data_IF_761684649879
#
_entry.id   IF_761684649879
#
_cell.length_a   1.000
_cell.length_b   1.000
_cell.length_c   1.000
_cell.angle_alpha   90.00
_cell.angle_beta   90.00
_cell.angle_gamma   90.00
#
_symmetry.space_group_name_H-M   'P 1'
#
loop_
_entity.id
_entity.type
_entity.pdbx_description
1 polymer ?
#
# COMPACT_ATOMS: atom_id res chain seq x y z
N UNK A 1 -6.25 9.08 4.54
CA UNK A 1 -6.70 10.08 5.40
C UNK A 1 -8.27 9.94 5.30
N UNK A 2 -8.86 9.91 5.96
CA UNK A 2 -10.19 9.85 6.56
C UNK A 2 -11.15 11.73 6.71
N UNK A 3 -12.44 11.60 6.67
CA UNK A 3 -13.04 12.94 6.70
C UNK A 3 -14.14 12.49 8.03
N UNK A 4 -14.59 13.34 8.45
CA UNK A 4 -15.81 12.88 9.26
C UNK A 4 -16.88 14.26 8.92
N UNK A 5 -17.57 13.99 8.47
CA UNK A 5 -18.93 14.93 8.30
C UNK A 5 -20.24 14.57 9.19
N UNK A 6 -21.09 15.78 10.12
CA UNK A 6 -22.20 16.25 10.71
C UNK A 6 -23.42 15.99 9.35
N UNK A 7 -23.87 14.25 9.12
CA UNK A 7 -25.22 14.78 8.60
C UNK A 7 -26.37 15.70 9.03
N UNK A 8 -26.43 16.57 8.05
CA UNK A 8 -27.52 17.65 8.62
C UNK A 8 -29.33 17.46 9.32
N UNK A 9 -30.06 16.24 8.53
CA UNK A 9 -30.77 16.11 8.66
C UNK A 9 -30.77 15.30 10.32
N UNK A 10 -29.78 14.21 10.61
CA UNK A 10 -30.02 13.02 11.66
C UNK A 10 -28.93 13.88 13.04
N UNK A 11 -27.78 14.82 12.74
CA UNK A 11 -26.84 15.25 13.30
C UNK A 11 -25.79 13.81 13.63
N UNK A 12 -25.87 13.00 13.02
CA UNK A 12 -25.00 11.78 13.39
C UNK A 12 -23.78 12.22 12.36
N UNK A 13 -22.90 11.97 13.36
CA UNK A 13 -20.96 12.08 12.41
C UNK A 13 -20.80 10.74 11.58
N UNK A 14 -20.32 10.88 10.25
CA UNK A 14 -20.16 9.93 9.10
C UNK A 14 -18.33 10.17 9.08
N UNK A 15 -18.04 9.04 8.79
CA UNK A 15 -16.25 9.10 8.52
C UNK A 15 -16.46 8.47 7.14
N UNK A 16 -15.71 9.18 6.23
CA UNK A 16 -15.37 8.95 4.76
C UNK A 16 -13.85 9.04 4.67
N UNK A 17 -13.45 8.06 3.60
CA UNK A 17 -12.42 7.78 2.67
C UNK A 17 -11.77 9.31 1.98
N UNK A 18 -10.92 9.49 1.81
CA UNK A 18 -10.66 10.62 0.99
C UNK A 18 -11.34 10.41 -0.58
N UNK A 19 -11.40 8.71 -0.86
CA UNK A 19 -11.92 8.73 -2.43
C UNK A 19 -13.36 9.06 -2.40
N UNK A 20 -14.07 8.81 -1.24
CA UNK A 20 -15.49 8.95 -1.55
C UNK A 20 -15.86 10.86 -1.45
N UNK A 21 -14.90 11.07 -0.78
CA UNK A 21 -15.03 12.69 -0.84
C UNK A 21 -14.95 13.12 -2.30
N UNK A 22 -14.09 13.07 -2.83
CA UNK A 22 -13.48 13.45 -4.20
C UNK A 22 -14.85 12.58 -5.15
N UNK A 23 -15.01 11.47 -5.25
CA UNK A 23 -15.86 11.43 -5.59
C UNK A 23 -17.59 12.04 -6.01
N UNK A 24 -17.79 12.28 -4.76
CA UNK A 24 -18.81 13.23 -4.25
C UNK A 24 -18.67 14.60 -4.90
N UNK A 25 -17.57 15.43 -4.77
CA UNK A 25 -16.99 16.59 -5.04
C UNK A 25 -16.92 16.48 -6.56
N UNK A 26 -16.85 15.17 -7.59
CA UNK A 26 -17.22 15.21 -8.93
C UNK A 26 -15.40 15.52 -9.55
N UNK A 27 -14.68 15.71 -9.00
CA UNK A 27 -12.91 15.76 -8.70
C UNK A 27 -13.01 14.50 -9.93
N UNK A 28 -12.72 14.70 -10.92
CA UNK A 28 -12.33 13.86 -12.46
C UNK A 28 -10.74 13.79 -12.67
N UNK A 29 -9.62 15.08 -11.86
CA UNK A 29 -8.48 15.08 -11.92
C UNK A 29 -7.75 13.67 -12.03
N UNK A 30 -7.84 13.11 -11.12
CA UNK A 30 -7.42 11.69 -10.84
C UNK A 30 -7.45 10.71 -12.01
N UNK A 31 -8.75 10.72 -13.08
CA UNK A 31 -8.52 9.92 -13.95
C UNK A 31 -8.19 9.92 -15.44
N UNK A 32 -7.73 11.60 -15.52
CA UNK A 32 -7.91 11.73 -16.75
C UNK A 32 -5.69 12.53 -17.02
N UNK A 33 -5.64 11.84 -18.03
CA UNK A 33 -3.80 12.21 -18.35
C UNK A 33 -3.89 12.95 -20.04
N UNK A 34 -3.08 13.68 -20.06
CA UNK A 34 -2.84 14.29 -21.98
C UNK A 34 -1.58 14.04 -22.09
N UNK A 35 -1.13 13.27 -23.39
CA UNK A 35 -0.48 13.05 -24.27
C UNK A 35 -0.55 13.37 -25.27
N UNK A 36 0.66 14.62 -25.97
CA UNK A 36 0.70 14.98 -27.11
C UNK A 36 -1.14 15.69 -27.81
N UNK A 37 -1.86 16.62 -26.93
CA UNK A 37 -2.88 17.64 -27.22
C UNK A 37 -4.19 16.35 -26.99
N UNK A 38 -3.81 15.04 -27.10
CA UNK A 38 -5.14 13.71 -26.46
C UNK A 38 -5.13 13.46 -25.30
N UNK A 39 -6.31 13.42 -24.51
CA UNK A 39 -7.01 13.10 -23.40
C UNK A 39 -7.38 11.32 -23.15
N UNK A 40 -6.70 11.23 -22.51
CA UNK A 40 -6.48 9.60 -21.77
C UNK A 40 -7.43 9.79 -20.51
N UNK A 41 -8.28 8.68 -20.58
CA UNK A 41 -8.66 7.93 -19.31
C UNK A 41 -7.60 7.02 -18.60
N UNK A 42 -6.96 6.89 -17.21
CA UNK A 42 -5.98 5.75 -16.67
C UNK A 42 -6.63 4.81 -16.41
N UNK A 43 -8.41 4.73 -16.14
CA UNK A 43 -9.35 3.89 -16.02
C UNK A 43 -9.28 2.69 -17.29
N UNK A 44 -8.48 3.13 -18.20
CA UNK A 44 -8.62 1.92 -19.55
C UNK A 44 -7.43 1.41 -19.54
N UNK A 45 -6.39 1.96 -18.68
CA UNK A 45 -5.18 0.64 -18.73
C UNK A 45 -5.36 -0.47 -18.83
N UNK A 46 -5.08 -1.34 -19.69
CA UNK A 46 -4.90 -2.46 -20.13
C UNK A 46 -3.49 -2.51 -19.92
N UNK A 47 -2.99 -3.70 -18.93
CA UNK A 47 -1.69 -4.01 -18.92
C UNK A 47 -1.50 -4.65 -19.66
N UNK A 48 0.07 -4.09 -20.26
CA UNK A 48 0.46 -4.46 -21.34
C UNK A 48 1.07 -6.13 -21.42
N UNK A 49 1.18 -6.50 -19.59
CA UNK A 49 1.54 -7.72 -19.48
C UNK A 49 0.48 -9.20 -19.75
N UNK A 50 -0.67 -8.80 -20.20
CA UNK A 50 -1.87 -9.08 -20.57
C UNK A 50 -2.07 -9.61 -21.69
N UNK A 51 -1.45 -9.07 -23.02
CA UNK A 51 -1.48 -9.33 -24.11
C UNK A 51 -0.70 -10.03 -25.11
N UNK A 52 -0.43 -11.44 -24.33
CA UNK A 52 0.61 -12.28 -25.32
C UNK A 52 -0.07 -14.04 -25.47
N UNK A 53 -0.27 -14.07 -26.57
CA UNK A 53 -0.79 -15.63 -27.09
C UNK A 53 0.59 -16.32 -26.60
N UNK A 54 -0.22 -17.36 -25.65
CA UNK A 54 1.12 -18.28 -25.83
C UNK A 54 1.16 -19.08 -23.82
N UNK A 55 0.71 -19.53 -23.15
CA UNK A 55 0.89 -20.17 -21.64
C UNK A 55 1.92 -19.79 -20.64
N UNK A 56 1.17 -19.35 -19.34
CA UNK A 56 1.56 -20.09 -18.82
C UNK A 56 0.70 -19.36 -17.11
N UNK A 57 -0.02 -20.45 -16.39
CA UNK A 57 -0.94 -19.87 -15.28
C UNK A 57 -1.08 -18.75 -14.86
N UNK A 58 -1.94 -17.77 -14.53
CA UNK A 58 -2.65 -17.10 -14.38
C UNK A 58 -2.93 -17.03 -12.60
N UNK A 59 -1.88 -17.22 -11.99
CA UNK A 59 -1.78 -16.76 -10.28
C UNK A 59 -2.47 -15.87 -9.65
N UNK A 60 -3.68 -15.42 -8.85
CA UNK A 60 -4.40 -14.45 -8.53
C UNK A 60 -3.53 -14.06 -7.38
N UNK A 61 -3.01 -12.34 -7.79
CA UNK A 61 -2.20 -11.87 -6.72
C UNK A 61 -3.28 -11.46 -5.24
N UNK A 62 -3.19 -12.25 -4.26
CA UNK A 62 -3.66 -11.63 -2.89
C UNK A 62 -2.45 -10.61 -2.35
N UNK A 63 -3.42 -9.27 -1.78
CA UNK A 63 -2.21 -8.38 -1.17
C UNK A 63 -2.28 -8.38 0.40
N UNK A 64 -1.78 -8.76 0.97
CA UNK A 64 -1.01 -9.39 2.37
C UNK A 64 -1.20 -7.63 3.19
N UNK A 65 -2.12 -7.83 3.94
CA UNK A 65 -1.44 -6.97 5.51
C UNK A 65 -1.09 -6.97 6.87
N UNK A 66 -0.34 -6.90 6.82
CA UNK A 66 0.65 -7.46 8.69
C UNK A 66 1.18 -6.28 9.46
N UNK A 67 0.61 -6.48 10.36
CA UNK A 67 0.77 -5.50 11.38
C UNK A 67 1.69 -6.10 12.36
N UNK A 68 2.83 -5.53 12.42
CA UNK A 68 4.28 -5.41 13.15
C UNK A 68 4.31 -4.88 14.25
N UNK A 69 4.15 -5.99 15.49
CA UNK A 69 4.67 -5.75 16.67
C UNK A 69 5.99 -5.44 17.42
N UNK A 70 5.99 -4.39 18.28
CA UNK A 70 7.46 -4.02 18.77
C UNK A 70 7.27 -4.76 20.24
N UNK A 71 8.32 -5.48 20.36
CA UNK A 71 8.47 -5.70 22.25
C UNK A 71 8.88 -4.51 22.82
N UNK A 72 9.94 -3.90 22.44
CA UNK A 72 10.70 -2.91 23.12
C UNK A 72 10.51 -1.93 22.42
N UNK A 73 10.71 -0.49 22.74
CA UNK A 73 11.65 0.54 22.49
C UNK A 73 12.72 0.68 21.49
N UNK A 74 12.69 1.35 20.19
CA UNK A 74 13.87 1.69 19.69
C UNK A 74 14.35 -0.15 19.14
N UNK A 75 13.29 -0.89 18.81
CA UNK A 75 13.69 -2.06 18.01
C UNK A 75 13.79 -1.87 16.72
N UNK A 76 15.01 -2.40 16.21
CA UNK A 76 14.84 -1.74 14.37
C UNK A 76 15.13 -3.24 13.59
N UNK A 77 14.71 -4.37 14.29
CA UNK A 77 14.97 -5.72 13.63
C UNK A 77 12.75 -6.32 13.93
N UNK A 78 12.38 -6.37 13.30
CA UNK A 78 10.95 -7.08 13.39
C UNK A 78 10.89 -8.74 12.54
N UNK A 79 10.38 -9.20 13.40
CA UNK A 79 10.35 -10.81 12.68
C UNK A 79 8.96 -10.71 11.64
N UNK A 80 9.39 -10.95 10.06
CA UNK A 80 7.99 -11.37 9.59
C UNK A 80 7.65 -12.75 8.95
N UNK A 81 6.69 -13.14 9.87
CA UNK A 81 6.42 -14.78 9.70
C UNK A 81 6.20 -15.47 8.59
N UNK A 82 6.17 -14.91 6.95
CA UNK A 82 6.71 -15.37 5.64
C UNK A 82 7.53 -14.72 5.02
N UNK A 83 8.44 -15.43 3.93
CA UNK A 83 9.46 -15.23 3.08
C UNK A 83 8.16 -14.11 1.96
N UNK A 84 8.67 -13.04 1.78
CA UNK A 84 8.39 -11.58 0.49
C UNK A 84 9.74 -12.11 -0.73
N UNK A 85 8.84 -12.87 -1.34
CA UNK A 85 9.74 -12.87 -2.58
C UNK A 85 9.40 -11.32 -3.71
N UNK A 86 8.36 -11.24 -3.57
CA UNK A 86 8.28 -9.77 -4.60
C UNK A 86 8.70 -8.51 -3.11
N UNK A 87 10.19 -8.62 -3.24
CA UNK A 87 10.57 -7.44 -2.25
C UNK A 87 10.52 -5.70 -2.89
N UNK A 88 10.36 -5.36 -4.61
CA UNK A 88 10.16 -4.41 -5.32
C UNK A 88 8.54 -3.66 -4.53
N UNK A 89 7.60 -4.50 -4.33
CA UNK A 89 6.35 -3.99 -4.37
C UNK A 89 5.65 -4.14 -2.73
N UNK A 90 6.76 -4.22 -2.03
CA UNK A 90 6.89 -3.82 -0.65
C UNK A 90 6.10 -2.46 -0.60
N UNK A 91 5.41 -2.06 0.43
CA UNK A 91 5.25 -0.48 1.02
C UNK A 91 5.18 -1.16 3.07
N UNK A 92 6.04 -0.15 3.33
CA UNK A 92 6.00 -0.11 4.92
C UNK A 92 5.18 1.39 5.24
N UNK A 93 4.30 0.90 6.26
CA UNK A 93 3.94 2.15 6.90
C UNK A 93 4.35 2.54 7.95
N UNK A 94 4.39 3.66 8.96
CA UNK A 94 4.56 3.90 10.45
C UNK A 94 3.51 4.85 10.87
N UNK A 95 2.69 4.65 11.59
CA UNK A 95 1.80 5.60 11.79
C UNK A 95 1.11 6.45 10.20
N UNK A 96 0.77 5.35 9.36
CA UNK A 96 -0.31 5.84 8.56
C UNK A 96 0.98 6.68 7.15
N UNK A 97 2.45 6.59 7.90
CA UNK A 97 3.34 7.49 6.96
C UNK A 97 4.19 6.43 5.99
N UNK A 98 4.51 6.57 4.62
CA UNK A 98 4.72 5.62 3.95
C UNK A 98 6.46 5.93 3.71
N UNK A 99 7.02 4.80 4.25
CA UNK A 99 8.93 4.48 3.50
C UNK A 99 9.17 4.27 2.48
N UNK A 100 10.49 4.02 2.34
CA UNK A 100 11.18 3.96 1.35
C UNK A 100 12.05 2.01 1.73
N UNK A 101 11.84 1.45 0.41
CA UNK A 101 12.31 0.69 0.49
C UNK A 101 13.38 0.40 0.16
N UNK A 102 14.88 -0.45 0.72
CA UNK A 102 16.28 -0.62 0.38
C UNK A 102 17.49 -0.76 1.50
N UNK A 103 18.37 -1.19 1.33
CA UNK A 103 19.64 -1.42 2.26
C UNK A 103 19.90 -0.26 2.89
N UNK A 104 20.20 1.09 1.89
CA UNK A 104 20.21 2.12 1.98
C UNK A 104 19.34 3.52 2.31
N UNK A 105 17.93 2.53 2.40
CA UNK A 105 16.72 3.49 2.78
C UNK A 105 16.42 3.51 3.85
N UNK A 106 14.52 3.69 3.78
CA UNK A 106 14.32 3.42 5.40
C UNK A 106 14.20 1.95 5.99
N UNK A 107 14.02 1.46 5.47
CA UNK A 107 14.12 -0.14 5.40
C UNK A 107 14.50 -1.06 4.45
N UNK A 108 14.46 -2.48 4.94
CA UNK A 108 14.68 -3.01 3.90
C UNK A 108 13.95 -4.38 4.39
N UNK A 109 13.92 -5.79 3.85
CA UNK A 109 13.57 -6.55 4.08
C UNK A 109 14.93 -8.34 3.54
N UNK A 110 15.52 -9.19 4.87
CA UNK A 110 16.09 -10.05 4.58
C UNK A 110 15.54 -11.09 5.27
N UNK A 111 15.57 -12.38 4.11
CA UNK A 111 15.08 -13.75 4.97
C UNK A 111 13.57 -13.44 5.41
N UNK A 112 13.32 -13.56 6.69
CA UNK A 112 12.39 -13.51 7.56
C UNK A 112 12.23 -12.14 8.61
N UNK A 113 13.45 -11.22 8.30
CA UNK A 113 13.54 -10.04 9.02
C UNK A 113 13.08 -8.76 7.92
N UNK A 114 12.49 -8.01 9.07
CA UNK A 114 12.75 -6.40 8.20
C UNK A 114 13.47 -5.40 9.31
N UNK A 115 14.25 -5.08 8.51
CA UNK A 115 15.39 -4.10 9.25
C UNK A 115 14.65 -2.48 8.86
N UNK A 116 14.85 -2.03 9.89
CA UNK A 116 14.64 -0.90 9.85
C UNK A 116 15.45 -0.04 10.34
N UNK A 117 16.00 1.61 9.19
CA UNK A 117 17.03 2.65 9.27
C UNK A 117 16.32 3.73 9.06
N UNK A 118 15.20 4.04 9.51
CA UNK A 118 14.22 5.14 9.27
C UNK A 118 15.07 6.01 10.48
N UNK A 119 14.88 7.51 9.98
CA UNK A 119 15.69 8.95 11.04
C UNK A 119 15.49 8.50 12.35
N UNK A 120 14.35 7.96 12.79
CA UNK A 120 13.91 7.92 14.37
C UNK A 120 13.68 6.85 14.80
N UNK A 121 13.81 6.19 15.98
CA UNK A 121 13.33 5.30 16.94
C UNK A 121 12.28 4.95 16.88
N UNK A 122 11.91 3.89 16.64
CA UNK A 122 10.56 3.35 16.54
C UNK A 122 9.99 3.28 18.73
N UNK A 123 8.64 3.50 18.84
CA UNK A 123 8.17 3.59 19.91
C UNK A 123 6.96 2.08 19.93
N UNK A 124 7.00 1.28 21.05
CA UNK A 124 6.05 0.23 21.41
C UNK A 124 4.61 1.20 20.60
N UNK A 125 4.34 1.94 20.85
CA UNK A 125 2.75 2.95 20.55
C UNK A 125 2.61 3.31 19.20
N UNK A 126 3.77 3.49 18.33
CA UNK A 126 3.56 3.50 17.00
C UNK A 126 3.40 1.77 15.81
N UNK A 127 2.21 2.54 15.07
CA UNK A 127 0.98 1.64 14.65
C UNK A 127 2.53 1.28 13.29
N UNK A 128 3.01 -0.03 13.02
CA UNK A 128 3.98 -0.17 11.69
C UNK A 128 3.04 -1.64 11.25
N UNK A 129 3.26 -1.18 9.62
CA UNK A 129 2.10 -1.77 8.92
C UNK A 129 2.89 -1.96 7.59
N UNK A 130 3.02 -3.44 7.27
CA UNK A 130 3.65 -3.92 5.96
C UNK A 130 2.44 -4.51 5.15
N UNK A 131 3.00 -4.13 3.75
CA UNK A 131 1.92 -4.61 2.93
C UNK A 131 2.15 -5.16 1.93
N UNK A 132 2.06 -6.12 0.88
CA UNK A 132 3.04 -6.64 0.02
C UNK A 132 2.05 -7.79 -0.80
N UNK A 133 2.04 -7.94 -2.16
CA UNK A 133 1.50 -9.05 -2.66
C UNK A 133 1.86 -10.38 -2.56
N UNK A 134 1.23 -11.12 -2.96
CA UNK A 134 0.77 -13.23 -2.68
C UNK A 134 0.65 -13.22 -4.17
N UNK A 135 1.67 -14.05 -4.96
CA UNK A 135 0.83 -14.67 -5.79
C UNK A 135 0.43 -16.24 -5.29
N UNK A 136 -0.71 -16.42 -5.63
CA UNK A 136 -1.14 -17.89 -5.10
C UNK A 136 -1.17 -18.61 -6.40
N UNK A 137 -1.11 -19.97 -6.74
CA UNK A 137 -0.71 -20.55 -8.16
C UNK A 137 -2.12 -21.12 -7.83
N UNK A 138 -2.95 -20.45 -9.15
CA UNK A 138 -4.28 -22.11 -9.34
C UNK A 138 -3.80 -23.23 -9.68
N UNK A 139 -4.12 -23.71 -9.07
CA UNK A 139 -4.21 -25.21 -8.97
C UNK A 139 -4.69 -26.22 -10.44
#
# INVERSE_FOLDING_TARGET
MAFTLKEIRTGQLRTFSAKEILELIGDRINDEIIIRDEVYRISSCVDFSLGGDGGTSSGTIDWITLELSMESNGETVFYNPEVINDTDSVFLTVNSVLYQYGVDRDFHIEGDRLFWHGGFDLETTDRVVLRYPKTTPTS
#
